data_IF_037174474414
#
_entry.id   IF_037174474414
#
_cell.length_a   1.000
_cell.length_b   1.000
_cell.length_c   1.000
_cell.angle_alpha   90.00
_cell.angle_beta   90.00
_cell.angle_gamma   90.00
#
_symmetry.space_group_name_H-M   'P 1'
#
loop_
_entity.id
_entity.type
_entity.pdbx_description
1 polymer ?
#
# COMPACT_ATOMS: atom_id res chain seq x y z
N UNK A 1 -5.67 -4.50 -8.26
CA UNK A 1 -4.94 -4.61 -7.29
C UNK A 1 -4.55 -3.36 -6.78
N UNK A 2 -3.93 -3.23 -5.43
CA UNK A 2 -3.27 -2.32 -4.51
C UNK A 2 -2.23 -3.23 -3.91
N UNK A 3 -0.78 -2.59 -4.01
CA UNK A 3 0.59 -3.03 -3.21
C UNK A 3 1.14 -1.53 -2.64
N UNK A 4 0.72 -2.10 -1.13
CA UNK A 4 0.97 -0.92 0.14
C UNK A 4 2.48 -1.25 0.29
N UNK A 5 3.74 -1.34 -0.45
CA UNK A 5 4.93 -2.05 -0.56
C UNK A 5 5.95 -1.79 -1.81
N UNK A 6 6.89 -2.14 -1.70
CA UNK A 6 7.90 -2.23 -2.95
C UNK A 6 7.71 -3.54 -3.98
N UNK A 7 6.77 -4.04 -4.16
CA UNK A 7 6.92 -5.32 -4.95
C UNK A 7 6.14 -4.87 -5.72
N UNK A 8 6.30 -4.59 -7.00
CA UNK A 8 5.34 -4.50 -8.36
C UNK A 8 5.19 -5.53 -9.35
N UNK A 9 6.11 -6.76 -8.92
CA UNK A 9 5.93 -7.84 -9.62
C UNK A 9 4.94 -8.94 -9.01
N UNK A 10 4.32 -8.35 -8.01
CA UNK A 10 2.79 -9.21 -7.57
C UNK A 10 1.85 -8.79 -9.07
N UNK A 11 2.04 -7.82 -9.32
CA UNK A 11 0.84 -6.69 -10.26
C UNK A 11 1.31 -7.71 -11.85
N UNK A 12 2.60 -8.06 -12.30
CA UNK A 12 2.55 -8.94 -13.10
C UNK A 12 1.98 -10.65 -12.78
N UNK A 13 2.31 -10.84 -11.67
CA UNK A 13 2.12 -12.56 -11.27
C UNK A 13 0.91 -12.78 -10.67
N UNK A 14 0.22 -11.89 -10.76
CA UNK A 14 -1.29 -11.74 -10.26
C UNK A 14 -2.40 -11.75 -11.46
N UNK A 15 -1.72 -11.22 -13.20
CA UNK A 15 -2.30 -10.66 -14.19
C UNK A 15 -3.21 -9.43 -13.71
N UNK A 16 -3.27 -8.72 -12.84
CA UNK A 16 -3.89 -7.54 -11.91
C UNK A 16 -3.10 -6.66 -12.53
N UNK A 17 -3.62 -5.47 -13.38
CA UNK A 17 -3.39 -4.12 -13.08
C UNK A 17 -3.63 -3.23 -11.83
N UNK A 18 -2.53 -2.46 -11.51
CA UNK A 18 -2.09 -1.47 -10.25
C UNK A 18 -3.78 -0.71 -10.69
N UNK A 19 -4.31 -0.63 -9.19
CA UNK A 19 -5.51 0.16 -9.02
C UNK A 19 -5.32 2.05 -9.02
N UNK A 20 -4.02 2.28 -8.83
CA UNK A 20 -3.52 3.36 -8.82
C UNK A 20 -2.33 3.38 -9.84
N UNK A 21 -1.77 4.78 -10.33
CA UNK A 21 -0.48 5.21 -10.71
C UNK A 21 0.37 4.80 -10.30
N UNK A 22 0.55 4.60 -8.71
CA UNK A 22 1.46 4.14 -7.60
C UNK A 22 1.84 2.74 -7.13
N UNK A 23 3.06 2.34 -8.27
CA UNK A 23 3.78 1.12 -8.53
C UNK A 23 4.23 0.60 -6.50
N UNK A 24 4.48 1.28 -5.85
CA UNK A 24 5.08 1.37 -5.16
C UNK A 24 4.70 2.46 -4.03
N UNK A 25 5.02 2.22 -2.63
CA UNK A 25 4.65 3.33 -1.56
C UNK A 25 5.56 4.28 -1.29
N UNK A 26 7.21 4.68 -1.81
CA UNK A 26 7.99 5.36 -1.49
C UNK A 26 7.25 6.85 -2.00
N UNK A 27 6.34 7.36 -2.69
CA UNK A 27 6.25 9.30 -2.50
C UNK A 27 4.97 9.22 -1.44
N UNK A 28 4.44 8.05 -1.21
CA UNK A 28 3.66 8.51 0.17
C UNK A 28 4.10 8.32 1.32
N UNK A 29 5.56 8.20 1.68
CA UNK A 29 6.64 7.30 2.40
C UNK A 29 7.40 8.78 2.38
N UNK A 30 8.41 9.44 2.01
CA UNK A 30 9.06 9.65 1.62
C UNK A 30 8.61 11.34 2.35
N UNK A 31 9.24 12.02 2.94
CA UNK A 31 8.82 13.79 3.83
C UNK A 31 8.56 14.37 2.44
N UNK A 32 9.42 14.76 1.39
CA UNK A 32 9.42 15.50 0.34
C UNK A 32 7.89 15.42 -0.37
N UNK A 33 6.82 14.58 -0.15
CA UNK A 33 5.83 14.29 -1.49
C UNK A 33 4.50 13.31 -0.02
N UNK A 34 5.19 13.19 0.89
CA UNK A 34 4.12 12.79 1.50
C UNK A 34 2.99 12.91 1.36
N UNK A 35 2.29 14.41 1.72
CA UNK A 35 1.10 14.82 1.96
C UNK A 35 0.16 14.99 0.62
N UNK A 36 0.82 15.25 -0.19
CA UNK A 36 -0.03 15.40 -1.75
C UNK A 36 -0.30 13.77 -2.40
N UNK A 37 0.70 13.11 -2.28
CA UNK A 37 0.91 11.58 -2.93
C UNK A 37 -0.56 10.71 -1.77
N UNK A 38 -0.46 10.62 -0.57
CA UNK A 38 -1.38 10.23 0.01
C UNK A 38 -2.75 10.47 -0.04
N UNK A 39 -2.73 11.79 -0.33
CA UNK A 39 -4.65 12.39 -1.49
C UNK A 39 -4.66 12.02 -2.49
N UNK A 40 -3.33 12.17 -3.19
CA UNK A 40 -4.05 11.80 -4.91
C UNK A 40 -4.10 9.80 -4.62
N UNK A 41 -3.22 9.27 -3.60
CA UNK A 41 -3.53 7.84 -3.44
C UNK A 41 -5.61 7.69 -3.09
N UNK A 42 -5.61 8.18 -2.21
CA UNK A 42 -7.08 8.16 -1.40
C UNK A 42 -7.87 8.38 -2.34
N UNK A 43 -7.58 9.95 -3.18
CA UNK A 43 -8.82 9.92 -4.39
C UNK A 43 -8.83 8.49 -5.56
N UNK A 44 -7.52 8.11 -5.54
CA UNK A 44 -7.69 6.91 -6.74
C UNK A 44 -8.45 5.67 -6.13
N UNK A 45 -8.12 4.99 -4.74
CA UNK A 45 -8.44 4.07 -4.27
C UNK A 45 -9.97 4.44 -3.63
N UNK A 46 -10.66 5.53 -3.81
CA UNK A 46 -12.06 5.19 -3.70
C UNK A 46 -12.41 5.86 -5.12
N UNK A 47 -12.21 6.07 -6.06
CA UNK A 47 -13.17 5.93 -7.53
C UNK A 47 -12.53 4.90 -8.02
N UNK A 48 -11.78 3.66 -7.72
CA UNK A 48 -11.49 2.68 -8.17
C UNK A 48 -10.94 1.15 -7.01
N UNK A 49 -12.10 1.48 -6.16
CA UNK A 49 -11.37 0.27 -5.22
C UNK A 49 -10.89 -1.20 -5.50
N UNK A 50 -9.76 -1.17 -5.42
CA UNK A 50 -9.23 -2.73 -5.69
C UNK A 50 -9.88 -3.59 -5.27
N UNK A 51 -9.74 -4.56 -5.62
CA UNK A 51 -10.71 -6.24 -5.21
C UNK A 51 -9.87 -6.73 -4.08
N UNK A 52 -8.13 -6.49 -3.73
CA UNK A 52 -7.20 -6.80 -2.88
C UNK A 52 -6.24 -5.60 -2.70
N UNK A 53 -5.88 -5.53 -0.93
CA UNK A 53 -4.56 -4.93 -1.06
C UNK A 53 -3.97 -5.55 -0.30
N UNK A 54 -2.81 -5.24 -1.00
CA UNK A 54 -1.24 -5.81 -0.31
C UNK A 54 -0.73 -5.62 0.43
N UNK A 55 -0.31 -5.41 1.95
CA UNK A 55 0.88 -4.69 2.74
C UNK A 55 1.58 -5.56 2.93
N UNK A 56 3.14 -4.73 2.40
CA UNK A 56 4.07 -5.51 2.83
C UNK A 56 4.79 -5.19 4.32
N UNK A 57 5.70 -6.26 4.69
CA UNK A 57 6.66 -6.36 6.19
C UNK A 57 7.75 -6.28 5.36
N UNK A 58 8.91 -5.71 6.21
CA UNK A 58 10.54 -5.68 6.25
C UNK A 58 11.18 -4.75 4.47
N UNK A 59 10.86 -4.43 3.79
CA UNK A 59 10.57 -3.45 2.82
C UNK A 59 11.50 -2.25 3.62
N UNK A 60 12.25 -2.38 4.03
CA UNK A 60 13.09 -1.29 4.36
C UNK A 60 14.34 -0.73 3.66
N UNK A 61 13.97 0.59 2.89
CA UNK A 61 14.54 1.49 2.42
C UNK A 61 15.04 3.08 2.83
N UNK A 62 16.18 2.80 3.45
CA UNK A 62 16.24 4.35 4.09
C UNK A 62 17.16 5.24 2.91
N UNK A 63 17.73 4.89 2.56
CA UNK A 63 18.44 6.00 1.51
C UNK A 63 17.64 6.06 0.91
N UNK A 64 16.16 5.79 0.36
CA UNK A 64 15.26 6.76 -0.51
C UNK A 64 13.91 6.76 -0.15
N UNK A 65 13.01 6.39 1.76
CA UNK A 65 12.60 6.95 2.45
C UNK A 65 12.87 7.80 3.55
N UNK A 66 13.88 8.15 3.90
CA UNK A 66 14.53 8.64 5.02
C UNK A 66 14.51 8.13 6.47
N UNK A 67 13.77 6.94 6.33
CA UNK A 67 13.80 6.22 7.43
C UNK A 67 13.62 4.69 7.39
N UNK A 68 13.84 4.22 8.47
CA UNK A 68 13.73 2.48 8.86
C UNK A 68 12.77 2.16 9.48
N UNK A 69 11.27 2.06 8.76
CA UNK A 69 10.26 2.09 8.99
C UNK A 69 9.98 1.22 7.71
N UNK A 70 9.17 -0.11 7.91
CA UNK A 70 9.07 -0.56 6.88
C UNK A 70 7.52 -0.28 6.25
N UNK A 71 6.95 -0.82 5.22
CA UNK A 71 5.86 -0.23 4.53
C UNK A 71 4.32 -0.67 5.84
N UNK A 72 3.99 -1.84 6.06
CA UNK A 72 3.21 -2.11 7.58
C UNK A 72 3.26 -1.01 8.35
N UNK A 73 4.21 -0.64 8.89
CA UNK A 73 4.58 -0.21 9.83
C UNK A 73 4.59 1.25 9.61
N UNK A 74 4.72 1.70 8.26
CA UNK A 74 4.38 3.19 7.84
C UNK A 74 2.35 3.64 7.78
N UNK A 75 1.79 2.12 7.82
CA UNK A 75 0.36 2.19 7.85
C UNK A 75 -0.05 2.63 8.86
N UNK A 76 0.27 2.70 10.59
CA UNK A 76 -0.13 3.12 11.28
C UNK A 76 0.46 4.72 11.57
N UNK A 77 1.42 5.64 10.46
CA UNK A 77 1.16 6.74 10.23
C UNK A 77 0.54 7.43 9.29
N UNK A 78 -0.80 6.48 8.98
CA UNK A 78 -1.16 6.81 7.73
C UNK A 78 -2.88 6.35 8.45
N UNK A 79 -3.91 6.85 9.03
CA UNK A 79 -5.05 6.82 9.24
C UNK A 79 -5.71 6.38 8.29
N UNK A 80 -5.99 7.75 7.39
CA UNK A 80 -6.47 7.04 5.92
C UNK A 80 -7.29 5.99 5.30
N UNK A 81 -5.95 5.21 4.89
CA UNK A 81 -5.26 4.02 4.20
C UNK A 81 -6.03 2.95 5.39
N UNK A 82 -5.29 3.09 6.64
CA UNK A 82 -5.38 2.19 7.69
C UNK A 82 -7.40 2.09 7.65
N UNK A 83 -7.87 3.13 7.93
CA UNK A 83 -9.37 3.01 8.22
C UNK A 83 -10.56 2.85 6.91
N UNK A 84 -9.59 2.97 5.69
CA UNK A 84 -10.37 2.06 4.31
C UNK A 84 -9.74 0.98 4.50
N UNK A 85 -9.18 0.17 4.87
CA UNK A 85 -8.85 -1.18 4.96
C UNK A 85 -9.38 -2.13 5.89
N UNK A 86 -9.50 -1.50 7.17
CA UNK A 86 -10.37 -2.52 8.40
C UNK A 86 -11.72 -1.57 7.86
N UNK A 87 -12.68 -0.45 7.60
CA UNK A 87 -13.49 -0.46 7.01
C UNK A 87 -14.30 -0.89 5.71
N UNK A 88 -13.32 -1.71 4.88
CA UNK A 88 -14.13 -2.22 3.81
C UNK A 88 -13.14 -3.68 3.22
N UNK A 89 -12.27 -3.92 3.94
CA UNK A 89 -11.64 -4.99 3.47
C UNK A 89 -11.20 -6.18 4.83
N UNK A 90 -11.40 -7.40 4.23
CA UNK A 90 -10.99 -8.80 5.32
C UNK A 90 -9.18 -9.34 5.32
N UNK A 91 -8.90 -9.45 6.38
CA UNK A 91 -7.32 -9.91 6.11
C UNK A 91 -7.91 -11.50 5.60
N UNK A 92 -7.78 -11.77 4.58
CA UNK A 92 -8.02 -13.50 3.83
C UNK A 92 -6.60 -14.06 4.46
N UNK A 93 -5.50 -13.95 4.39
CA UNK A 93 -4.35 -14.36 4.19
C UNK A 93 -3.01 -13.75 4.80
N UNK A 94 -1.83 -14.29 5.52
CA UNK A 94 -0.25 -13.80 5.48
C UNK A 94 0.50 -14.64 5.51
N UNK A 95 1.18 -14.39 4.01
CA UNK A 95 2.21 -15.20 3.27
C UNK A 95 3.11 -14.54 3.25
N UNK A 96 4.39 -14.96 4.19
CA UNK A 96 5.63 -14.46 4.78
C UNK A 96 5.85 -12.91 5.01
N UNK A 97 6.18 -12.24 4.63
CA UNK A 97 5.89 -10.98 4.71
C UNK A 97 4.77 -10.21 4.25
N UNK A 98 4.12 -10.70 3.54
CA UNK A 98 2.63 -10.13 2.92
C UNK A 98 1.14 -10.27 3.55
N UNK A 99 1.07 -9.36 3.76
CA UNK A 99 -0.65 -9.93 4.85
C UNK A 99 -1.31 -9.16 2.88
N UNK A 100 -3.01 -10.15 3.15
CA UNK A 100 -3.93 -9.86 1.87
C UNK A 100 -4.44 -9.27 2.45
N UNK A 101 -5.46 -8.57 1.92
CA UNK A 101 -6.72 -8.09 2.08
C UNK A 101 -7.54 -7.87 1.48
N UNK A 102 -8.96 -8.85 1.50
CA UNK A 102 -10.05 -8.79 0.70
C UNK A 102 -11.09 -7.74 0.46
N UNK A 103 -11.77 -7.24 -0.21
CA UNK A 103 -12.87 -6.70 -0.31
C UNK A 103 -13.84 -7.75 0.14
N UNK A 104 -14.76 -6.90 0.97
CA UNK A 104 -16.28 -7.48 1.77
C UNK A 104 -17.12 -7.63 0.92
#
# INVERSE_FOLDING_TARGET
MFVWGFEPVIYDLADRPPATPYLYNVPQRAAWAREEAREALMRDLAASPPAAIVVERRDVFPSVTGDAIDSRDALGGFPALAGLIEARYERAAVIEDFEIYLGR
#
